data_IF_834267422909
#
_entry.id   IF_834267422909
#
_cell.length_a   1.000
_cell.length_b   1.000
_cell.length_c   1.000
_cell.angle_alpha   90.00
_cell.angle_beta   90.00
_cell.angle_gamma   90.00
#
_symmetry.space_group_name_H-M   'P 1'
#
loop_
_entity.id
_entity.type
_entity.pdbx_description
1 polymer ?
#
# COMPACT_ATOMS: atom_id res chain seq x y z
N UNK A 1 -13.96 -12.85 6.09
CA UNK A 1 -14.21 -13.81 6.58
C UNK A 1 -15.46 -14.29 7.17
N UNK A 2 -16.08 -13.12 8.22
CA UNK A 2 -17.14 -13.70 8.27
C UNK A 2 -18.61 -14.35 7.14
N UNK A 3 -18.58 -13.68 6.01
CA UNK A 3 -19.95 -13.95 5.44
C UNK A 3 -19.79 -15.39 4.84
N UNK A 4 -18.08 -16.03 4.61
CA UNK A 4 -18.17 -17.10 4.27
C UNK A 4 -18.65 -17.98 5.00
N UNK A 5 -18.38 -17.81 6.62
CA UNK A 5 -19.01 -18.77 7.43
C UNK A 5 -20.82 -19.06 7.54
N UNK A 6 -21.02 -18.00 7.08
CA UNK A 6 -22.59 -18.17 7.33
C UNK A 6 -23.49 -18.87 5.86
N UNK A 7 -22.45 -19.36 5.33
CA UNK A 7 -22.97 -20.05 4.43
C UNK A 7 -23.23 -21.91 4.66
N UNK A 8 -24.35 -22.59 4.19
CA UNK A 8 -24.74 -23.58 4.13
C UNK A 8 -23.44 -24.75 3.60
N UNK A 9 -22.89 -24.19 2.74
CA UNK A 9 -21.73 -25.28 2.95
C UNK A 9 -20.29 -24.69 2.43
N UNK A 10 -19.16 -25.09 2.92
CA UNK A 10 -18.13 -24.47 2.70
C UNK A 10 -17.69 -24.92 1.38
N UNK A 11 -16.87 -23.79 0.85
CA UNK A 11 -15.93 -23.37 -0.12
C UNK A 11 -14.90 -22.32 -0.29
N UNK A 12 -14.46 -22.34 -1.02
CA UNK A 12 -13.25 -21.33 -1.70
C UNK A 12 -13.28 -20.06 -2.12
N UNK A 13 -12.10 -19.22 -1.91
CA UNK A 13 -13.21 -17.59 -2.32
C UNK A 13 -12.26 -16.85 -2.53
N UNK A 14 -11.54 -16.09 -3.72
CA UNK A 14 -10.31 -14.84 -3.82
C UNK A 14 -11.29 -13.73 -3.22
N UNK A 15 -10.52 -13.41 -2.44
CA UNK A 15 -11.03 -11.67 -1.49
C UNK A 15 -9.98 -10.76 -2.45
N UNK A 16 -10.35 -9.77 -3.39
CA UNK A 16 -9.19 -9.33 -3.53
C UNK A 16 -10.18 -8.20 -4.24
N UNK A 17 -9.16 -6.87 -4.38
CA UNK A 17 -10.11 -5.72 -5.03
C UNK A 17 -9.84 -5.76 -6.50
N UNK A 18 -9.16 -6.71 -7.05
CA UNK A 18 -9.18 -6.57 -8.42
C UNK A 18 -8.38 -5.34 -9.36
N UNK A 19 -7.70 -4.50 -8.43
CA UNK A 19 -6.32 -3.95 -8.74
C UNK A 19 -5.41 -4.27 -8.27
N UNK A 20 -4.43 -3.65 -8.70
CA UNK A 20 -3.21 -3.64 -8.49
C UNK A 20 -1.85 -2.12 -8.48
N UNK A 21 -1.46 -2.19 -7.66
CA UNK A 21 -0.83 -1.04 -7.40
C UNK A 21 1.13 -0.95 -7.35
N UNK A 22 2.04 -0.20 -7.43
CA UNK A 22 3.05 -0.47 -7.39
C UNK A 22 3.77 0.40 -6.07
N UNK A 23 4.53 -0.63 -5.63
CA UNK A 23 4.85 0.49 -4.46
C UNK A 23 5.76 1.46 -4.22
N UNK A 24 5.66 2.14 -5.76
CA UNK A 24 5.97 3.31 -5.69
C UNK A 24 5.07 4.44 -5.83
N UNK A 25 3.49 4.12 -6.05
CA UNK A 25 2.45 4.25 -6.12
C UNK A 25 1.69 4.78 -4.54
N UNK A 26 2.20 3.63 -3.91
CA UNK A 26 2.17 3.59 -2.31
C UNK A 26 2.16 4.41 -1.75
N UNK A 27 3.55 4.97 -1.93
CA UNK A 27 4.46 5.34 -1.59
C UNK A 27 4.50 7.35 -1.80
N UNK A 28 3.84 7.32 -3.16
CA UNK A 28 3.44 8.22 -3.05
C UNK A 28 2.04 9.09 -2.77
N UNK A 29 0.94 8.17 -2.34
CA UNK A 29 -0.10 8.12 -2.22
C UNK A 29 0.22 8.50 -0.50
N UNK A 30 1.27 8.10 0.49
CA UNK A 30 1.46 7.86 1.77
C UNK A 30 1.99 9.67 2.28
N UNK A 31 2.94 9.94 1.26
CA UNK A 31 3.58 11.51 1.25
C UNK A 31 2.26 12.44 1.64
N UNK A 32 1.37 12.05 -0.25
CA UNK A 32 0.34 13.15 0.24
C UNK A 32 -0.30 13.31 0.86
N UNK A 33 -0.21 12.50 1.97
CA UNK A 33 -1.19 12.53 3.08
C UNK A 33 -0.58 13.64 4.06
N UNK A 34 0.73 13.95 4.02
CA UNK A 34 1.33 15.05 4.73
C UNK A 34 1.87 16.23 3.74
N UNK A 35 1.16 16.16 3.07
CA UNK A 35 1.22 17.56 1.63
C UNK A 35 2.46 17.22 1.42
N UNK A 36 3.19 16.62 1.30
CA UNK A 36 4.65 16.24 0.58
C UNK A 36 4.51 15.60 -0.84
N UNK A 37 5.13 16.01 -1.95
CA UNK A 37 5.28 15.80 -3.31
C UNK A 37 6.64 15.31 -3.59
N UNK A 38 6.38 13.92 -4.14
CA UNK A 38 7.83 13.08 -4.40
C UNK A 38 8.24 13.57 -5.72
N UNK A 39 9.32 13.45 -6.38
CA UNK A 39 10.00 13.28 -7.63
C UNK A 39 10.93 12.42 -7.15
N UNK A 40 11.22 11.73 -8.44
CA UNK A 40 12.28 10.24 -8.89
C UNK A 40 13.33 10.97 -9.61
N UNK A 41 14.27 10.59 -9.31
CA UNK A 41 15.91 10.52 -9.99
C UNK A 41 16.78 9.42 -9.76
N UNK A 42 17.13 9.14 -10.84
CA UNK A 42 17.99 8.03 -10.89
C UNK A 42 17.33 6.52 -11.63
N UNK A 43 18.33 5.76 -11.84
CA UNK A 43 17.64 4.02 -11.58
C UNK A 43 18.45 2.77 -10.68
N UNK A 44 17.62 2.00 -10.89
CA UNK A 44 17.70 1.02 -9.89
C UNK A 44 18.02 1.33 -8.84
N UNK A 45 19.12 0.67 -8.33
CA UNK A 45 19.56 1.27 -6.84
C UNK A 45 20.07 2.37 -6.49
N UNK A 46 20.05 2.84 -7.51
CA UNK A 46 20.84 4.44 -7.42
C UNK A 46 19.58 5.63 -7.69
N UNK A 47 18.20 4.98 -7.66
CA UNK A 47 16.89 5.98 -7.66
C UNK A 47 16.79 6.80 -6.23
N UNK A 48 16.72 7.70 -6.05
CA UNK A 48 16.23 8.22 -5.24
C UNK A 48 14.32 9.11 -5.01
N UNK A 49 14.07 9.15 -4.23
CA UNK A 49 12.71 10.06 -3.85
C UNK A 49 13.07 11.22 -3.40
N UNK A 50 13.09 12.26 -3.77
CA UNK A 50 13.04 13.72 -3.25
C UNK A 50 11.30 14.95 -2.92
N UNK A 51 11.66 15.53 -2.07
CA UNK A 51 10.68 16.58 -2.03
C UNK A 51 10.98 17.57 -2.91
N UNK A 52 9.87 17.78 -3.51
CA UNK A 52 9.77 19.02 -4.80
C UNK A 52 9.43 20.01 -4.04
N UNK A 53 10.09 21.33 -4.70
CA UNK A 53 10.30 22.55 -4.03
C UNK A 53 11.07 22.70 -2.72
N UNK A 54 11.48 21.37 -1.90
CA UNK A 54 12.54 21.65 -1.37
C UNK A 54 13.50 22.89 -1.27
N UNK A 55 14.37 23.01 -0.72
CA UNK A 55 15.48 23.92 -0.65
C UNK A 55 16.11 23.82 0.84
N UNK A 56 17.16 23.29 1.11
CA UNK A 56 18.50 22.22 0.32
C UNK A 56 17.52 20.98 0.14
N UNK A 57 17.42 20.22 -1.00
CA UNK A 57 16.83 19.31 -1.35
C UNK A 57 17.04 18.26 -0.29
N UNK A 58 15.68 18.10 -0.07
CA UNK A 58 15.49 17.50 1.14
C UNK A 58 15.21 15.28 0.04
N UNK A 59 15.85 14.11 0.26
CA UNK A 59 15.48 13.16 -0.02
C UNK A 59 15.31 12.41 0.95
N UNK A 60 14.00 11.73 1.23
CA UNK A 60 13.01 11.35 1.55
C UNK A 60 13.24 9.66 0.99
N UNK A 61 13.55 9.03 0.11
CA UNK A 61 13.75 7.64 0.13
C UNK A 61 14.94 7.28 -0.52
N UNK A 62 15.30 6.40 -0.53
CA UNK A 62 16.32 4.98 -1.14
C UNK A 62 16.57 4.04 -1.20
N UNK A 63 17.21 3.33 -2.19
CA UNK A 63 16.49 1.86 -2.27
C UNK A 63 17.71 0.97 -1.81
N UNK A 64 17.68 0.45 -0.77
CA UNK A 64 18.56 -0.04 -0.60
C UNK A 64 18.26 -2.20 -0.76
N UNK A 65 19.72 -2.71 -1.96
CA UNK A 65 19.30 -4.15 -2.59
C UNK A 65 19.47 -5.06 -0.79
N UNK A 66 19.49 -4.63 -0.01
CA UNK A 66 19.37 -5.89 1.17
C UNK A 66 17.35 -6.55 1.23
N UNK A 67 16.72 -5.36 0.47
CA UNK A 67 15.64 -5.72 1.04
C UNK A 67 15.13 -6.61 -0.65
N UNK A 68 15.85 -6.63 -1.33
CA UNK A 68 15.31 -7.63 -2.30
C UNK A 68 15.43 -8.85 -2.06
N UNK A 69 14.56 -9.82 -2.66
CA UNK A 69 14.26 -11.38 -2.55
C UNK A 69 14.55 -12.03 -3.50
N UNK A 70 15.24 -13.24 -3.57
CA UNK A 70 16.23 -14.11 -4.33
C UNK A 70 14.44 -14.64 -5.15
N UNK A 71 13.30 -14.64 -5.02
CA UNK A 71 12.56 -15.20 -5.72
C UNK A 71 11.71 -14.16 -5.38
N UNK A 72 11.74 -13.39 -6.57
CA UNK A 72 10.28 -12.25 -6.37
C UNK A 72 8.77 -12.48 -7.09
N UNK A 73 8.19 -11.63 -6.75
CA UNK A 73 6.52 -11.92 -7.33
C UNK A 73 6.32 -10.65 -7.82
N UNK A 74 6.63 -10.67 -9.34
CA UNK A 74 6.51 -9.23 -9.88
C UNK A 74 5.06 -8.42 -10.00
N UNK A 75 4.27 -9.71 -9.84
CA UNK A 75 2.34 -9.16 -9.68
C UNK A 75 1.90 -9.85 -9.24
N UNK A 76 0.97 -9.33 -8.11
CA UNK A 76 -0.45 -10.13 -7.64
C UNK A 76 -1.41 -9.25 -8.35
N UNK A 77 -2.64 -9.65 -8.72
CA UNK A 77 -3.68 -9.44 -9.22
C UNK A 77 -4.78 -10.62 -8.60
N UNK A 78 -6.23 -10.65 -7.77
CA UNK A 78 -7.16 -11.19 -7.62
C UNK A 78 -8.14 -11.00 -8.31
N UNK A 79 -8.80 -12.47 -8.72
CA UNK A 79 -10.16 -11.89 -9.22
C UNK A 79 -11.43 -12.52 -8.15
N UNK A 80 -11.90 -11.54 -7.88
CA UNK A 80 -13.09 -11.54 -6.75
C UNK A 80 -14.37 -11.76 -7.28
N UNK A 81 -15.02 -11.94 -8.45
CA UNK A 81 -15.82 -12.10 -9.08
C UNK A 81 -16.62 -13.88 -8.59
N UNK A 82 -16.25 -14.62 -8.00
CA UNK A 82 -16.85 -15.51 -7.08
C UNK A 82 -17.33 -15.20 -5.52
N UNK A 83 -16.63 -14.41 -4.97
CA UNK A 83 -17.14 -14.16 -4.36
C UNK A 83 -18.04 -12.66 -4.26
N UNK A 84 -17.86 -11.82 -5.00
CA UNK A 84 -19.09 -11.04 -5.78
C UNK A 84 -20.32 -11.26 -6.03
N UNK A 85 -20.43 -12.98 -6.72
CA UNK A 85 -21.52 -13.02 -7.13
C UNK A 85 -22.30 -13.90 -5.97
N UNK A 86 -21.54 -15.24 -4.95
CA UNK A 86 -21.69 -15.91 -4.02
C UNK A 86 -22.25 -15.15 -2.62
N UNK A 87 -21.70 -14.58 -2.31
CA UNK A 87 -21.13 -13.56 -1.01
C UNK A 87 -22.16 -12.28 -0.70
N UNK A 88 -22.25 -11.66 -2.26
CA UNK A 88 -22.27 -10.44 -2.71
C UNK A 88 -20.93 -9.12 -1.96
N UNK A 89 -19.88 -9.79 -1.84
CA UNK A 89 -18.85 -9.11 -0.35
C UNK A 89 -18.20 -8.70 -2.25
N UNK A 90 -17.85 -6.96 -2.14
CA UNK A 90 -16.94 -5.95 -2.73
C UNK A 90 -16.54 -5.20 -1.89
N UNK A 91 -14.61 -5.16 -2.41
CA UNK A 91 -14.52 -3.93 -1.63
C UNK A 91 -14.68 -2.78 -1.57
N UNK A 92 -15.03 -2.18 -0.49
CA UNK A 92 -15.10 -0.44 0.04
C UNK A 92 -14.13 0.82 0.75
N UNK A 93 -12.61 -0.28 0.44
CA UNK A 93 -11.83 1.16 0.87
C UNK A 93 -10.77 0.69 -0.40
N UNK A 94 -10.50 2.41 -1.13
CA UNK A 94 -10.07 1.80 -2.05
C UNK A 94 -8.12 2.40 -1.23
N UNK A 95 -7.68 1.94 -2.11
CA UNK A 95 -6.21 2.15 -1.75
C UNK A 95 -5.79 3.21 -1.15
N UNK A 96 -6.02 4.84 -1.86
CA UNK A 96 -5.83 5.85 -1.19
C UNK A 96 -6.17 6.44 -0.10
N UNK A 97 -7.29 5.86 0.11
CA UNK A 97 -8.05 6.06 1.75
C UNK A 97 -7.33 5.17 2.71
N UNK A 98 -7.17 3.87 2.23
CA UNK A 98 -6.00 3.02 3.13
C UNK A 98 -5.04 3.57 3.39
N UNK A 99 -4.22 4.28 2.32
CA UNK A 99 -3.03 4.79 2.81
C UNK A 99 -3.43 6.07 4.02
N UNK A 100 -4.44 6.76 3.70
CA UNK A 100 -4.22 7.96 4.28
C UNK A 100 -4.84 7.01 6.05
N UNK A 101 -5.60 6.15 5.88
CA UNK A 101 -5.91 5.56 7.35
C UNK A 101 -4.42 5.31 8.36
N UNK A 102 -3.80 4.52 7.30
CA UNK A 102 -2.54 3.89 7.80
C UNK A 102 -1.61 5.21 8.48
N UNK A 103 -1.69 5.88 7.51
CA UNK A 103 -0.73 7.19 7.72
C UNK A 103 -1.01 8.24 9.31
N UNK A 104 -2.45 8.15 9.13
CA UNK A 104 -3.07 9.16 10.21
C UNK A 104 -2.52 8.34 11.79
N UNK A 105 -2.59 6.89 11.62
CA UNK A 105 -2.65 6.41 12.53
C UNK A 105 -1.11 6.31 13.04
N UNK A 106 -0.11 6.27 12.17
CA UNK A 106 1.47 6.44 12.83
C UNK A 106 1.81 7.38 13.39
N UNK A 107 1.23 8.59 12.55
CA UNK A 107 1.20 9.71 13.20
C UNK A 107 0.51 10.11 14.76
N UNK A 108 -0.90 9.38 15.06
CA UNK A 108 -1.48 9.39 16.23
C UNK A 108 -0.20 8.60 17.07
N UNK A 109 0.47 7.28 16.51
CA UNK A 109 1.30 6.71 17.96
C UNK A 109 2.25 7.56 17.99
N UNK A 110 3.05 8.25 17.16
CA UNK A 110 4.03 8.88 17.08
C UNK A 110 4.28 10.11 18.00
N UNK A 111 3.11 11.28 17.50
CA UNK A 111 2.26 12.03 18.61
C UNK A 111 2.35 11.54 20.26
N UNK A 112 2.23 10.39 20.22
CA UNK A 112 2.05 9.80 21.98
C UNK A 112 3.76 9.32 22.25
N UNK A 113 4.44 9.29 21.50
CA UNK A 113 5.81 8.71 21.97
C UNK A 113 5.73 7.20 21.72
N UNK A 114 4.89 6.67 21.25
CA UNK A 114 5.21 4.97 21.18
C UNK A 114 5.27 4.62 20.08
N UNK A 115 6.82 4.30 19.48
CA UNK A 115 7.74 4.34 18.84
C UNK A 115 8.28 2.82 18.82
N UNK A 116 7.26 1.57 19.21
CA UNK A 116 7.47 0.36 19.08
C UNK A 116 7.08 -0.57 18.06
N UNK A 117 6.71 -0.39 17.21
CA UNK A 117 5.96 -0.53 16.02
C UNK A 117 7.24 -1.68 14.88
#
# INVERSE_FOLDING_TARGET
MWMMLQQDTADDYVVATGETNTVRTFIEHAFKVIDISLAWRGEGVDEVGYEVGSSPERVLVRIDPKYFRPTEVELLIGNPAKAKQKLGWTPTVEMATLCKEMVNSDIALVEKGDLTS
#
